data_IF_693415897276
#
_entry.id   IF_693415897276
#
_cell.length_a   1.000
_cell.length_b   1.000
_cell.length_c   1.000
_cell.angle_alpha   90.00
_cell.angle_beta   90.00
_cell.angle_gamma   90.00
#
_symmetry.space_group_name_H-M   'P 1'
#
loop_
_entity.id
_entity.type
_entity.pdbx_description
1 polymer ?
#
# COMPACT_ATOMS: atom_id res chain seq x y z
N UNK A 1 6.30 -2.82 -14.27
CA UNK A 1 5.72 -2.69 -13.16
C UNK A 1 4.82 -1.70 -12.97
N UNK A 2 5.25 -0.18 -12.69
CA UNK A 2 4.25 0.85 -12.73
C UNK A 2 3.56 0.96 -13.25
N UNK A 3 3.70 1.17 -15.08
CA UNK A 3 3.24 1.43 -16.16
C UNK A 3 1.99 0.51 -16.22
N UNK A 4 2.38 -0.91 -16.15
CA UNK A 4 1.49 -1.60 -16.20
C UNK A 4 0.44 -1.54 -15.17
N UNK A 5 0.57 -1.47 -13.74
CA UNK A 5 -0.25 -1.41 -12.71
C UNK A 5 -0.92 0.17 -12.59
N UNK A 6 -0.47 1.69 -13.47
CA UNK A 6 -1.42 2.18 -13.83
C UNK A 6 -2.24 2.15 -14.84
N UNK A 7 -2.08 1.22 -15.51
CA UNK A 7 -3.15 0.59 -16.77
C UNK A 7 -4.16 0.22 -16.60
N UNK A 8 -3.78 -1.04 -15.56
CA UNK A 8 -4.40 -2.39 -15.28
C UNK A 8 -5.32 -1.83 -14.07
N UNK A 9 -4.90 -0.54 -13.40
CA UNK A 9 -5.85 0.04 -12.22
C UNK A 9 -5.79 1.48 -12.34
N UNK A 10 -6.83 2.19 -12.93
CA UNK A 10 -6.22 3.63 -13.62
C UNK A 10 -7.09 4.45 -12.60
N UNK A 11 -7.67 3.44 -11.32
CA UNK A 11 -7.86 5.06 -10.60
C UNK A 11 -7.43 4.86 -9.41
N UNK A 12 -7.78 5.60 -8.27
CA UNK A 12 -7.50 6.04 -6.41
C UNK A 12 -7.64 4.96 -5.70
N UNK A 13 -7.31 3.45 -5.42
CA UNK A 13 -7.90 2.69 -4.81
C UNK A 13 -8.71 3.36 -3.40
N UNK A 14 -8.01 4.05 -2.88
CA UNK A 14 -8.97 5.07 -1.48
C UNK A 14 -9.42 5.82 -2.04
N UNK A 15 -9.43 6.19 -3.21
CA UNK A 15 -10.90 7.54 -3.50
C UNK A 15 -11.94 6.56 -3.92
N UNK A 16 -12.21 5.20 -4.64
CA UNK A 16 -12.99 4.67 -5.06
C UNK A 16 -13.93 4.26 -3.72
N UNK A 17 -13.13 3.75 -2.84
CA UNK A 17 -13.53 2.99 -1.12
C UNK A 17 -14.49 4.10 -0.35
N UNK A 18 -14.06 5.67 -1.08
CA UNK A 18 -15.19 6.27 -0.52
C UNK A 18 -16.06 7.09 -1.58
N UNK A 19 -16.43 6.16 -3.07
CA UNK A 19 -17.24 6.90 -3.97
C UNK A 19 -16.33 7.59 -4.61
N UNK A 20 -15.56 8.05 -4.78
CA UNK A 20 -14.65 8.84 -5.22
C UNK A 20 -14.07 8.62 -6.62
N UNK A 21 -14.18 9.02 -7.98
CA UNK A 21 -13.14 9.06 -9.18
C UNK A 21 -12.17 9.83 -9.46
N UNK A 22 -10.88 9.31 -9.02
CA UNK A 22 -9.73 9.98 -9.35
C UNK A 22 -8.46 9.56 -9.81
N UNK A 23 -8.14 9.75 -10.75
CA UNK A 23 -7.36 9.20 -11.26
C UNK A 23 -5.74 8.55 -10.43
N UNK A 24 -5.36 7.60 -10.54
CA UNK A 24 -3.78 6.98 -9.59
C UNK A 24 -2.84 7.80 -10.96
N UNK A 25 -1.69 8.19 -9.94
CA UNK A 25 -0.28 8.66 -10.03
C UNK A 25 0.35 7.91 -9.75
N UNK A 26 0.23 7.22 -8.82
CA UNK A 26 1.36 6.62 -7.93
C UNK A 26 1.07 4.85 -8.15
N UNK A 27 2.04 4.21 -8.68
CA UNK A 27 2.18 2.53 -8.19
C UNK A 27 2.45 2.58 -6.73
N UNK A 28 1.94 2.26 -5.56
CA UNK A 28 2.60 2.10 -3.88
C UNK A 28 2.21 0.38 -3.95
N UNK A 29 3.26 -0.28 -2.98
CA UNK A 29 3.34 -1.25 -2.30
C UNK A 29 1.79 -1.15 -0.88
N UNK A 30 0.91 -2.37 -1.23
CA UNK A 30 0.20 -2.55 -0.05
C UNK A 30 0.85 -2.54 1.33
N UNK A 31 2.15 -3.54 0.90
CA UNK A 31 2.42 -3.73 1.96
C UNK A 31 3.76 -3.11 2.14
N UNK A 32 4.49 -3.02 3.10
CA UNK A 32 5.66 -2.38 3.06
C UNK A 32 6.83 -3.16 2.71
N UNK A 33 7.64 -3.27 1.56
CA UNK A 33 9.34 -4.42 1.48
C UNK A 33 10.03 -3.99 2.37
N UNK A 34 9.76 -3.27 3.49
CA UNK A 34 10.96 -3.06 4.23
C UNK A 34 12.53 -3.93 4.31
N UNK A 35 12.90 -2.72 3.28
CA UNK A 35 14.29 -3.41 2.47
C UNK A 35 14.44 -4.56 1.54
N UNK A 36 13.34 -5.42 1.79
CA UNK A 36 13.17 -6.83 1.50
C UNK A 36 12.92 -6.67 -0.53
N UNK A 37 13.72 -6.62 -0.93
CA UNK A 37 14.40 -6.31 -2.93
C UNK A 37 13.42 -7.42 -3.63
N UNK A 38 13.21 -8.49 -3.22
CA UNK A 38 11.90 -9.61 -3.87
C UNK A 38 10.41 -9.27 -3.66
N UNK A 39 10.52 -8.79 -2.29
CA UNK A 39 8.93 -8.26 -2.23
C UNK A 39 8.43 -6.47 -3.03
N UNK A 40 9.86 -5.97 -3.25
CA UNK A 40 9.99 -4.78 -3.94
C UNK A 40 9.87 -5.19 -5.47
N UNK A 41 9.97 -5.87 -6.10
CA UNK A 41 9.89 -6.03 -7.12
C UNK A 41 8.28 -7.16 -7.66
N UNK A 42 7.80 -7.84 -6.66
CA UNK A 42 6.35 -8.90 -6.57
C UNK A 42 5.34 -7.98 -6.10
N UNK A 43 5.36 -7.16 -5.38
CA UNK A 43 4.44 -6.57 -5.03
C UNK A 43 3.74 -7.28 -3.38
N UNK A 44 2.60 -7.36 -3.36
CA UNK A 44 1.60 -6.89 -3.89
C UNK A 44 1.34 -4.64 -4.22
N UNK A 45 0.83 -4.60 -5.53
CA UNK A 45 0.97 -3.09 -5.32
C UNK A 45 -0.84 -2.67 -5.63
N UNK A 46 -1.13 -1.29 -5.04
CA UNK A 46 -1.83 -0.66 -5.60
C UNK A 46 -1.65 0.90 -6.08
N UNK A 47 -3.03 1.22 -6.32
CA UNK A 47 -3.07 2.26 -7.50
C UNK A 47 -3.68 3.39 -6.97
N UNK A 48 -2.64 4.69 -6.43
CA UNK A 48 -3.28 5.73 -5.32
C UNK A 48 -2.79 7.24 -6.31
N UNK A 49 -3.43 7.99 -5.79
CA UNK A 49 -4.02 9.52 -6.42
C UNK A 49 -2.25 10.23 -5.44
N UNK A 50 -1.52 11.38 -5.75
CA UNK A 50 -0.39 11.59 -5.25
C UNK A 50 -0.95 12.54 -3.71
N UNK A 51 -2.35 12.49 -3.81
CA UNK A 51 -2.91 13.25 -2.23
C UNK A 51 -2.87 12.09 -0.94
N UNK A 52 -3.67 10.63 -1.65
CA UNK A 52 -3.85 10.09 -0.86
C UNK A 52 -2.67 9.38 -0.40
N UNK A 53 -1.12 8.51 -1.66
CA UNK A 53 -0.25 8.44 -1.07
C UNK A 53 0.31 9.34 -0.28
N UNK A 54 0.67 10.63 -0.20
CA UNK A 54 1.23 11.33 0.39
C UNK A 54 0.51 11.35 1.68
N UNK A 55 -0.37 11.42 1.81
CA UNK A 55 -1.29 11.34 3.43
C UNK A 55 -1.69 10.22 4.09
N UNK A 56 -3.00 9.28 3.64
CA UNK A 56 -3.20 8.36 4.06
C UNK A 56 -2.55 7.28 4.20
N UNK A 57 -1.64 6.64 3.25
CA UNK A 57 -0.82 5.97 3.26
C UNK A 57 0.41 6.05 4.25
N UNK A 58 0.52 7.52 4.13
CA UNK A 58 1.89 7.51 4.95
C UNK A 58 1.26 7.10 6.47
N UNK A 59 -0.14 7.71 6.73
CA UNK A 59 -0.48 7.50 8.13
C UNK A 59 -0.45 6.05 8.68
N UNK A 60 -1.10 5.46 8.12
CA UNK A 60 -1.14 3.89 7.78
C UNK A 60 0.18 3.06 8.33
N UNK A 61 1.33 3.48 7.43
CA UNK A 61 2.39 3.25 7.60
C UNK A 61 3.07 3.51 8.73
N UNK A 62 3.20 4.73 9.00
CA UNK A 62 2.96 4.99 10.54
C UNK A 62 2.62 4.36 11.97
N UNK A 63 0.94 3.97 11.32
CA UNK A 63 0.46 3.78 12.50
C UNK A 63 1.19 1.90 12.73
N UNK A 64 1.31 1.53 11.30
CA UNK A 64 2.09 0.13 11.81
C UNK A 64 3.29 0.27 11.95
N UNK A 65 4.50 0.45 11.98
CA UNK A 65 5.33 1.17 12.81
C UNK A 65 5.41 1.20 14.28
N UNK A 66 4.40 1.72 14.57
CA UNK A 66 4.22 1.90 16.38
C UNK A 66 3.43 1.13 16.82
N UNK A 67 2.74 -0.06 16.10
CA UNK A 67 2.19 -1.06 16.39
C UNK A 67 2.88 -2.07 17.30
N UNK A 68 4.53 -1.90 16.83
CA UNK A 68 5.07 -3.13 17.48
C UNK A 68 4.90 -4.62 16.39
N UNK A 69 5.87 -5.44 16.54
CA UNK A 69 5.24 -7.03 16.34
C UNK A 69 4.54 -7.45 17.45
N UNK A 70 3.41 -8.03 16.67
CA UNK A 70 2.26 -9.13 17.07
C UNK A 70 3.14 -9.66 18.02
N UNK A 71 2.81 -9.66 19.98
CA UNK A 71 3.44 -10.74 20.44
C UNK A 71 3.29 -11.85 19.71
N UNK A 72 3.75 -13.42 19.44
CA UNK A 72 3.36 -14.61 18.56
C UNK A 72 2.52 -15.03 19.63
N UNK A 73 1.37 -15.61 19.98
CA UNK A 73 0.82 -16.25 20.89
C UNK A 73 1.33 -17.76 20.79
N UNK A 74 1.96 -18.53 22.28
CA UNK A 74 2.95 -19.32 22.05
C UNK A 74 2.06 -20.35 21.40
N UNK A 75 2.56 -21.35 20.45
CA UNK A 75 2.03 -22.58 20.00
C UNK A 75 2.00 -23.14 21.19
N UNK A 76 0.56 -23.66 21.26
CA UNK A 76 0.49 -24.83 22.84
C UNK A 76 0.83 -26.10 22.04
N UNK A 77 1.66 -26.81 22.51
CA UNK A 77 1.88 -28.04 22.30
C UNK A 77 0.87 -29.04 22.60
#
# INVERSE_FOLDING_TARGET
>A
MRVRQLRDFPLCAFCEREERVTPATVCDHVERHGGDEERFFAGPFQSLCKRCHDSTKQAEEAAERRRGPTPSLPLRG
#
